data_IF_830653250880
#
_entry.id   IF_830653250880
#
_cell.length_a   1.000
_cell.length_b   1.000
_cell.length_c   1.000
_cell.angle_alpha   90.00
_cell.angle_beta   90.00
_cell.angle_gamma   90.00
#
_symmetry.space_group_name_H-M   'P 1'
#
loop_
_entity.id
_entity.type
_entity.pdbx_description
1 polymer ?
#
# COMPACT_ATOMS: atom_id res chain seq x y z
N UNK A 1 -6.66 20.74 -13.33
CA UNK A 1 -6.67 19.69 -13.71
C UNK A 1 -5.73 18.09 -13.92
N UNK A 2 -4.75 18.96 -13.13
CA UNK A 2 -3.37 17.69 -13.13
C UNK A 2 -4.18 16.67 -12.02
N UNK A 3 -4.47 17.28 -10.72
CA UNK A 3 -5.37 16.66 -8.90
C UNK A 3 -5.91 15.70 -9.41
N UNK A 4 -7.11 16.04 -10.60
CA UNK A 4 -8.36 15.73 -10.95
C UNK A 4 -7.95 14.18 -11.79
N UNK A 5 -7.03 14.37 -12.73
CA UNK A 5 -6.92 12.94 -13.32
C UNK A 5 -5.93 12.06 -12.56
N UNK A 6 -4.98 12.60 -11.44
CA UNK A 6 -4.19 11.25 -10.63
C UNK A 6 -5.10 10.81 -9.72
N UNK A 7 -6.29 11.64 -9.10
CA UNK A 7 -7.41 10.77 -7.85
C UNK A 7 -8.18 9.68 -8.83
N UNK A 8 -8.46 10.28 -10.15
CA UNK A 8 -9.23 9.24 -11.13
C UNK A 8 -8.63 8.01 -11.53
N UNK A 9 -7.27 8.18 -11.03
CA UNK A 9 -6.38 6.86 -11.37
C UNK A 9 -6.44 6.06 -10.40
N UNK A 10 -5.85 6.71 -9.12
CA UNK A 10 -6.07 6.05 -7.93
C UNK A 10 -7.27 5.60 -7.59
N UNK A 11 -8.59 6.11 -7.53
CA UNK A 11 -9.64 5.46 -7.39
C UNK A 11 -9.61 4.36 -8.40
N UNK A 12 -9.32 4.38 -9.28
CA UNK A 12 -9.97 3.01 -10.61
C UNK A 12 -8.65 2.15 -9.97
N UNK A 13 -7.35 2.15 -9.71
CA UNK A 13 -6.83 1.06 -9.19
C UNK A 13 -7.13 0.45 -8.01
N UNK A 14 -7.68 1.43 -7.15
CA UNK A 14 -7.99 0.85 -5.86
C UNK A 14 -9.55 -0.44 -6.21
N UNK A 15 -10.58 0.48 -6.96
CA UNK A 15 -11.48 -0.53 -7.49
C UNK A 15 -10.77 -1.90 -8.08
N UNK A 16 -9.83 -1.93 -9.11
CA UNK A 16 -9.57 -3.14 -9.59
C UNK A 16 -8.68 -3.81 -8.38
N UNK A 17 -8.10 -3.66 -7.12
CA UNK A 17 -7.48 -4.32 -6.49
C UNK A 17 -8.71 -4.98 -5.17
N UNK A 18 -10.15 -4.24 -5.35
CA UNK A 18 -11.43 -4.80 -4.36
C UNK A 18 -11.61 -6.02 -5.40
N UNK A 19 -11.77 -5.96 -6.57
CA UNK A 19 -12.19 -6.93 -7.72
C UNK A 19 -11.46 -8.00 -7.67
N UNK A 20 -10.15 -8.07 -8.00
CA UNK A 20 -9.06 -9.13 -7.94
C UNK A 20 -8.15 -8.88 -6.54
N UNK A 21 -8.59 -9.41 -5.32
CA UNK A 21 -7.51 -9.72 -4.52
C UNK A 21 -6.22 -10.17 -4.51
N UNK A 22 -6.19 -11.05 -5.09
CA UNK A 22 -4.69 -11.54 -5.59
C UNK A 22 -3.61 -10.97 -6.44
N UNK A 23 -4.38 -10.16 -7.41
CA UNK A 23 -3.62 -9.56 -7.83
C UNK A 23 -2.92 -8.31 -7.17
N UNK A 24 -3.56 -7.77 -5.90
CA UNK A 24 -3.09 -6.85 -4.96
C UNK A 24 -1.54 -7.39 -4.26
N UNK A 25 -1.54 -8.47 -4.33
CA UNK A 25 -0.10 -9.45 -3.19
C UNK A 25 0.86 -9.13 -4.99
N UNK A 26 0.89 -9.07 -6.04
CA UNK A 26 1.36 -8.88 -7.28
C UNK A 26 1.41 -7.25 -7.41
N UNK A 27 0.68 -6.48 -7.17
CA UNK A 27 0.77 -5.20 -7.54
C UNK A 27 2.10 -4.60 -6.34
N UNK A 28 1.62 -5.02 -4.82
CA UNK A 28 2.46 -4.75 -3.88
C UNK A 28 4.45 -5.38 -4.50
N UNK A 29 4.13 -6.82 -4.77
CA UNK A 29 5.42 -6.88 -4.99
C UNK A 29 6.41 -6.39 -6.70
N UNK A 30 5.69 -6.00 -7.65
CA UNK A 30 6.31 -5.24 -7.96
C UNK A 30 6.61 -3.48 -7.87
N UNK A 31 5.56 -3.38 -6.76
CA UNK A 31 6.32 -2.08 -6.42
C UNK A 31 7.60 -1.81 -5.61
N UNK A 32 7.89 -3.11 -5.06
CA UNK A 32 8.93 -3.64 -4.15
C UNK A 32 10.08 -4.04 -5.12
N UNK A 33 10.06 -4.59 -6.24
CA UNK A 33 11.23 -4.86 -7.22
C UNK A 33 11.62 -3.70 -7.21
N UNK A 34 10.65 -2.09 -7.83
CA UNK A 34 11.12 -1.24 -8.06
C UNK A 34 11.47 -0.18 -6.95
N UNK A 35 11.69 -0.63 -5.78
CA UNK A 35 11.85 0.56 -4.57
C UNK A 35 13.37 1.03 -4.43
N UNK A 36 14.62 0.58 -5.00
CA UNK A 36 15.65 0.79 -5.17
C UNK A 36 15.72 1.84 -6.60
N UNK A 37 14.71 1.95 -6.96
CA UNK A 37 14.78 3.37 -8.55
C UNK A 37 14.64 4.73 -7.64
N UNK A 38 14.46 5.79 -8.60
CA UNK A 38 14.41 7.14 -8.03
C UNK A 38 12.48 6.77 -7.86
N UNK A 39 12.34 7.35 -6.38
CA UNK A 39 11.18 7.44 -6.92
C UNK A 39 10.56 6.39 -6.01
N UNK A 40 11.05 5.24 -6.03
CA UNK A 40 10.33 3.49 -5.87
C UNK A 40 9.98 3.14 -4.23
N UNK A 41 10.68 4.04 -3.44
CA UNK A 41 9.77 3.80 -2.32
C UNK A 41 8.47 4.99 -1.93
N UNK A 42 8.45 6.16 -2.42
CA UNK A 42 7.35 6.61 -2.33
C UNK A 42 6.37 5.83 -3.65
N UNK A 43 6.67 5.37 -4.61
CA UNK A 43 5.76 4.48 -5.28
C UNK A 43 5.20 3.26 -4.34
N UNK A 44 5.99 2.73 -3.74
CA UNK A 44 5.75 1.70 -2.58
C UNK A 44 4.57 1.85 -1.72
N UNK A 45 5.24 3.09 -0.74
CA UNK A 45 4.24 3.44 -0.55
C UNK A 45 2.71 4.15 -0.28
N UNK A 46 2.85 4.70 -1.90
CA UNK A 46 1.37 4.78 -2.46
C UNK A 46 0.84 3.60 -2.86
N UNK A 47 1.67 2.36 -3.19
CA UNK A 47 1.14 1.31 -3.86
C UNK A 47 0.38 0.29 -2.53
N UNK A 48 0.82 0.28 -1.60
CA UNK A 48 0.45 -0.36 -0.11
C UNK A 48 -0.92 0.82 0.39
N UNK A 49 -0.89 1.78 -0.19
CA UNK A 49 -1.96 2.74 0.69
C UNK A 49 -2.96 2.27 -0.67
N UNK A 50 -3.26 2.04 -1.62
CA UNK A 50 -4.37 1.81 -2.55
C UNK A 50 -4.83 0.11 -2.01
N UNK A 51 -3.54 -0.58 -1.56
CA UNK A 51 -3.83 -1.62 -1.36
C UNK A 51 -4.61 -1.82 0.48
N UNK A 52 -4.67 -1.03 1.44
CA UNK A 52 -5.25 -0.55 2.32
C UNK A 52 -6.36 -0.06 2.25
N UNK A 53 -6.59 0.40 1.28
CA UNK A 53 -7.87 1.31 0.91
C UNK A 53 -9.00 0.10 0.31
N UNK A 54 -8.29 -0.64 -0.52
CA UNK A 54 -9.02 -1.72 -0.68
C UNK A 54 -9.46 -2.70 0.06
N UNK A 55 -8.69 -3.46 0.73
CA UNK A 55 -8.62 -4.23 1.99
C UNK A 55 -9.48 -4.01 3.09
N UNK A 56 -10.69 -2.69 2.92
CA UNK A 56 -11.71 -2.38 4.07
C UNK A 56 -11.16 -1.09 4.62
N UNK A 57 -10.51 -0.51 3.55
CA UNK A 57 -10.34 1.24 4.04
C UNK A 57 -9.29 1.36 5.37
N UNK A 58 -9.33 2.72 5.12
CA UNK A 58 -7.56 3.58 6.20
C UNK A 58 -7.91 2.72 7.47
N UNK A 59 -9.42 2.97 7.98
CA UNK A 59 -10.40 2.91 9.06
C UNK A 59 -9.45 1.74 10.16
N UNK A 60 -10.18 0.01 9.43
CA UNK A 60 -10.22 -1.14 9.38
C UNK A 60 -8.42 -0.96 9.61
N UNK A 61 -8.00 -0.97 8.46
CA UNK A 61 -6.30 -1.39 8.39
C UNK A 61 -5.61 -0.27 9.89
N UNK A 62 -5.90 0.40 9.67
CA UNK A 62 -5.38 1.54 10.95
C UNK A 62 -5.65 0.69 12.30
N UNK A 63 -6.72 0.52 12.62
CA UNK A 63 -7.05 -0.39 13.64
C UNK A 63 -6.48 -1.63 14.08
N UNK A 64 -6.09 -2.09 13.11
CA UNK A 64 -5.35 -3.60 12.89
C UNK A 64 -3.73 -3.41 12.73
N UNK A 65 -3.20 -2.29 12.51
CA UNK A 65 -2.37 -2.11 12.75
C UNK A 65 -1.60 -1.76 13.92
N UNK A 66 -2.63 -1.17 14.58
CA UNK A 66 -2.46 -0.67 15.86
C UNK A 66 -1.87 0.61 15.75
N UNK A 67 -2.17 1.58 14.75
CA UNK A 67 -1.76 2.89 14.84
C UNK A 67 -3.14 4.01 14.65
N UNK A 68 -2.77 5.09 14.35
CA UNK A 68 -4.33 6.28 14.40
C UNK A 68 -4.14 6.08 12.63
N UNK A 69 -5.82 6.23 12.12
CA UNK A 69 -5.97 7.11 11.14
C UNK A 69 -5.02 8.02 10.34
N UNK A 70 -4.77 8.78 10.97
CA UNK A 70 -3.94 9.87 10.68
C UNK A 70 -2.41 9.81 10.86
N UNK A 71 -1.64 9.06 11.98
CA UNK A 71 -0.33 8.38 11.53
C UNK A 71 -0.89 7.33 10.17
N UNK A 72 -1.44 6.95 9.63
CA UNK A 72 -1.58 5.77 8.79
C UNK A 72 -1.39 6.85 7.41
N UNK A 73 -1.77 7.83 6.96
CA UNK A 73 -2.30 8.35 6.09
C UNK A 73 -0.91 9.31 6.26
N UNK A 74 -0.27 9.54 7.07
CA UNK A 74 1.14 10.31 7.09
C UNK A 74 2.10 9.08 6.58
N UNK A 75 1.87 7.99 7.12
CA UNK A 75 3.01 7.01 7.03
C UNK A 75 2.64 6.65 5.45
N UNK A 76 1.65 6.86 4.64
CA UNK A 76 1.53 6.48 3.34
C UNK A 76 1.60 7.11 2.22
N UNK A 77 2.53 8.43 3.21
CA UNK A 77 2.02 9.29 1.41
C UNK A 77 3.42 9.43 0.80
N UNK A 78 3.27 10.25 0.03
CA UNK A 78 4.86 9.98 -0.78
C UNK A 78 6.01 10.67 0.07
N UNK A 79 6.03 11.22 0.74
CA UNK A 79 7.10 11.93 2.18
C UNK A 79 6.86 11.42 3.18
N UNK A 80 6.28 9.80 3.59
CA UNK A 80 6.10 8.82 4.79
C UNK A 80 7.63 8.69 4.62
N UNK A 81 7.91 7.96 6.04
CA UNK A 81 9.53 7.32 6.88
C UNK A 81 8.94 6.73 7.82
N UNK A 82 8.26 5.42 7.18
CA UNK A 82 7.73 4.39 8.51
C UNK A 82 9.11 3.98 8.80
N UNK A 83 8.97 3.49 10.37
CA UNK A 83 9.95 2.40 11.10
C UNK A 83 9.25 1.18 10.35
N UNK A 84 10.61 0.19 9.90
CA UNK A 84 10.28 -1.25 9.64
C UNK A 84 9.33 -1.77 10.25
N UNK A 85 8.85 -1.49 11.47
CA UNK A 85 8.18 -1.75 12.65
C UNK A 85 6.93 -1.19 11.94
N UNK A 86 6.59 -0.54 11.79
CA UNK A 86 5.35 0.17 11.48
C UNK A 86 4.72 -0.31 9.86
N UNK A 87 6.01 -0.57 9.29
CA UNK A 87 5.92 -1.02 7.96
C UNK A 87 5.07 -2.35 7.74
N UNK A 88 5.74 -3.23 8.63
CA UNK A 88 5.82 -4.77 9.08
C UNK A 88 3.92 -4.94 9.65
N UNK A 89 3.66 -3.74 10.82
CA UNK A 89 1.94 -3.60 11.20
C UNK A 89 0.73 -3.57 9.88
N UNK A 90 1.80 -2.51 9.12
CA UNK A 90 0.81 -2.44 8.26
C UNK A 90 0.50 -3.41 7.28
N UNK A 91 1.47 -3.90 7.01
CA UNK A 91 1.33 -5.10 5.75
C UNK A 91 0.88 -5.92 5.98
N UNK A 92 0.98 -6.52 7.41
CA UNK A 92 0.28 -7.86 8.34
C UNK A 92 -1.47 -7.46 8.18
N UNK A 93 -1.90 -5.88 8.63
CA UNK A 93 -2.62 -5.60 8.55
C UNK A 93 -3.96 -5.76 7.24
N UNK A 94 -2.97 -5.78 6.23
CA UNK A 94 -4.04 -6.06 4.75
C UNK A 94 -3.87 -7.51 4.84
N UNK A 95 -3.51 -8.47 5.65
CA UNK A 95 -3.86 -9.81 5.12
C UNK A 95 -2.22 -10.17 4.60
N UNK A 96 -1.46 -9.07 3.90
CA UNK A 96 -0.04 -9.64 3.67
C UNK A 96 0.61 -10.28 4.56
N UNK A 97 1.62 -11.11 4.50
CA UNK A 97 3.17 -11.29 4.74
C UNK A 97 4.24 -10.36 4.30
N UNK A 98 5.07 -9.51 4.51
CA UNK A 98 6.04 -8.67 4.15
C UNK A 98 6.94 -9.32 3.31
N UNK A 99 7.74 -10.75 4.15
CA UNK A 99 8.47 -11.64 3.56
C UNK A 99 8.23 -11.97 2.26
N UNK A 100 6.69 -12.40 2.34
CA UNK A 100 5.77 -13.25 0.70
C UNK A 100 6.29 -12.28 -0.29
N UNK A 101 6.06 -10.82 -0.03
CA UNK A 101 6.26 -10.05 -1.44
C UNK A 101 7.62 -9.51 -1.91
N UNK A 102 8.78 -10.73 -1.50
CA UNK A 102 9.96 -10.18 -1.88
C UNK A 102 10.06 -11.83 -2.74
N UNK A 103 9.41 -12.66 -2.16
CA UNK A 103 9.02 -13.94 -3.55
C UNK A 103 8.53 -14.79 -3.53
N UNK A 104 7.56 -13.75 -4.53
CA UNK A 104 5.88 -14.54 -5.31
C UNK A 104 6.07 -15.44 -6.07
N UNK A 105 6.25 -16.56 -5.16
CA UNK A 105 6.23 -18.18 -6.43
C UNK A 105 4.81 -18.11 -7.39
N UNK A 106 5.18 -18.02 -8.29
CA UNK A 106 4.39 -18.67 -9.21
C UNK A 106 3.30 -19.90 -9.65
#
# INVERSE_FOLDING_TARGET
MIMAKARLHDDAMVQLLMEDPEFAQVYLHQALLDIDEEGGQEAFLMALRHVVEARGGMASVAKKAGVSRETLYRTLSPSGNPTLKTLLSVVSATGFQFSHLASITA
#
